data_IF_497512764276
#
_entry.id   IF_497512764276
#
_cell.length_a   1.000
_cell.length_b   1.000
_cell.length_c   1.000
_cell.angle_alpha   90.00
_cell.angle_beta   90.00
_cell.angle_gamma   90.00
#
_symmetry.space_group_name_H-M   'P 1'
#
loop_
_entity.id
_entity.type
_entity.pdbx_description
1 polymer ?
#
# COMPACT_ATOMS: atom_id res chain seq x y z
N UNK A 1 -12.63 23.08 -35.39
CA UNK A 1 -13.58 22.12 -35.35
C UNK A 1 -13.68 21.29 -34.05
N UNK A 2 -14.03 21.39 -33.00
CA UNK A 2 -14.36 20.14 -31.56
C UNK A 2 -14.73 19.33 -32.14
N UNK A 3 -13.75 18.03 -31.96
CA UNK A 3 -14.76 16.62 -31.74
C UNK A 3 -15.35 16.40 -30.11
N UNK A 4 -16.86 16.79 -30.45
CA UNK A 4 -17.63 16.57 -29.36
C UNK A 4 -17.78 14.91 -29.36
N UNK A 5 -17.28 14.32 -28.32
CA UNK A 5 -17.44 12.85 -27.71
C UNK A 5 -18.56 12.44 -27.24
N UNK A 6 -19.49 11.72 -28.14
CA UNK A 6 -21.12 11.05 -27.74
C UNK A 6 -20.69 10.37 -26.63
N UNK A 7 -21.15 10.87 -25.06
CA UNK A 7 -21.63 9.87 -24.12
C UNK A 7 -22.65 9.35 -24.82
N UNK A 8 -22.43 7.93 -24.75
CA UNK A 8 -23.49 6.64 -24.56
C UNK A 8 -24.43 6.70 -23.25
N UNK A 9 -25.47 7.27 -23.40
CA UNK A 9 -26.60 7.50 -22.19
C UNK A 9 -27.40 5.70 -22.35
N UNK A 10 -26.52 4.66 -21.51
CA UNK A 10 -27.28 3.55 -21.66
C UNK A 10 -28.26 3.71 -20.49
N UNK A 11 -29.63 4.26 -20.55
CA UNK A 11 -31.36 3.77 -19.84
C UNK A 11 -30.86 2.06 -19.23
N UNK A 12 -30.71 2.60 -17.70
CA UNK A 12 -30.86 1.25 -17.19
C UNK A 12 -32.00 1.32 -16.05
N UNK A 13 -32.77 0.61 -16.54
CA UNK A 13 -34.74 0.66 -15.47
C UNK A 13 -34.27 0.57 -14.46
N UNK A 14 -34.80 1.24 -13.06
CA UNK A 14 -34.58 0.43 -12.03
C UNK A 14 -35.57 -0.48 -11.32
N UNK A 15 -35.39 -1.55 -11.36
CA UNK A 15 -35.68 -2.68 -10.32
C UNK A 15 -35.47 -3.28 -9.45
N UNK A 16 -35.55 -3.00 -8.24
CA UNK A 16 -35.09 -4.41 -7.25
C UNK A 16 -34.31 -3.91 -6.03
N UNK A 17 -34.75 -3.01 -4.23
CA UNK A 17 -34.20 -3.25 -3.26
C UNK A 17 -32.75 -4.54 -3.79
N UNK A 18 -31.99 -3.76 -3.61
CA UNK A 18 -30.63 -4.00 -2.93
C UNK A 18 -30.35 -3.39 -1.30
N UNK A 19 -30.82 -3.78 -1.05
CA UNK A 19 -30.33 -3.84 0.79
C UNK A 19 -28.97 -5.21 1.08
N UNK A 20 -28.11 -4.68 -0.02
CA UNK A 20 -26.94 -5.28 -0.09
C UNK A 20 -25.85 -4.87 0.53
N UNK A 21 -25.81 -4.89 2.32
CA UNK A 21 -24.44 -4.85 2.44
C UNK A 21 -22.92 -5.12 1.85
N UNK A 22 -22.54 -4.35 1.07
CA UNK A 22 -21.38 -4.94 0.25
C UNK A 22 -20.32 -4.66 1.21
N UNK A 23 -19.71 -5.72 2.56
CA UNK A 23 -18.58 -6.33 3.07
C UNK A 23 -17.70 -6.06 2.10
N UNK A 24 -16.67 -5.33 1.74
CA UNK A 24 -15.65 -5.01 0.89
C UNK A 24 -14.48 -6.26 1.91
N UNK A 25 -14.96 -6.96 2.43
CA UNK A 25 -13.70 -7.89 2.21
C UNK A 25 -13.37 -8.53 1.27
N UNK A 26 -11.90 -7.65 1.37
CA UNK A 26 -10.95 -8.45 0.45
C UNK A 26 -10.83 -9.87 0.24
N UNK A 27 -11.51 -10.16 -0.62
CA UNK A 27 -11.50 -11.66 -1.04
C UNK A 27 -10.28 -12.29 -1.27
N UNK A 28 -10.08 -12.63 0.26
CA UNK A 28 -8.65 -13.78 0.12
C UNK A 28 -7.89 -13.33 1.64
N UNK A 29 -7.44 -14.76 2.38
CA UNK A 29 -6.80 -14.35 3.84
C UNK A 29 -5.98 -13.38 4.41
N UNK A 30 -6.15 -13.17 5.95
CA UNK A 30 -5.03 -12.63 6.54
C UNK A 30 -4.74 -10.88 6.48
N UNK A 31 -5.59 -10.56 6.79
CA UNK A 31 -5.54 -8.70 6.89
C UNK A 31 -5.05 -8.44 8.46
N UNK A 32 -4.23 -7.39 8.37
CA UNK A 32 -3.97 -6.67 9.35
C UNK A 32 -4.24 -5.28 8.59
N UNK A 33 -4.90 -5.06 7.60
CA UNK A 33 -5.73 -4.00 7.14
C UNK A 33 -6.51 -3.55 7.93
N UNK A 34 -6.45 -2.20 7.87
CA UNK A 34 -7.31 -1.38 8.72
C UNK A 34 -8.78 -1.76 7.94
N UNK A 35 -9.66 -2.57 8.38
CA UNK A 35 -10.94 -1.98 8.21
C UNK A 35 -11.77 -1.30 8.37
N UNK A 36 -12.76 -1.16 7.06
CA UNK A 36 -13.83 0.04 7.36
C UNK A 36 -14.96 -0.38 6.95
N UNK A 37 -15.95 -0.60 7.68
CA UNK A 37 -17.53 -0.90 7.26
C UNK A 37 -17.42 0.16 6.41
N UNK A 38 -18.06 -0.03 5.39
CA UNK A 38 -18.75 0.91 4.04
C UNK A 38 -19.96 -0.05 3.35
N UNK A 39 -21.10 1.11 3.48
CA UNK A 39 -21.96 0.92 3.01
C UNK A 39 -22.69 1.79 2.20
N UNK A 40 -23.06 1.88 0.56
CA UNK A 40 -23.73 2.55 -0.06
C UNK A 40 -25.24 2.62 0.15
N UNK A 41 -25.83 3.82 0.73
CA UNK A 41 -27.45 4.28 0.23
C UNK A 41 -27.71 5.02 -0.64
N UNK A 42 -29.38 5.04 -1.08
CA UNK A 42 -29.82 6.11 -1.95
C UNK A 42 -31.12 5.61 -1.37
N UNK A 43 -31.16 7.03 -1.27
CA UNK A 43 -32.54 7.60 -0.41
C UNK A 43 -33.61 7.66 -1.00
N UNK A 44 -34.72 7.61 -0.45
CA UNK A 44 -36.14 7.63 -1.50
C UNK A 44 -35.93 9.19 -2.45
N UNK A 45 -35.23 9.89 -1.89
CA UNK A 45 -35.67 11.26 -2.55
C UNK A 45 -34.44 11.17 -3.71
N UNK A 46 -33.69 9.96 -4.17
CA UNK A 46 -32.28 10.25 -4.58
C UNK A 46 -31.22 10.57 -4.23
N UNK A 47 -31.22 10.96 -2.95
CA UNK A 47 -29.55 11.53 -2.49
C UNK A 47 -29.07 10.04 -2.27
N UNK A 48 -28.00 10.20 -3.15
CA UNK A 48 -26.86 9.11 -2.80
C UNK A 48 -25.63 9.38 -1.82
N UNK A 49 -25.24 8.09 -0.76
CA UNK A 49 -24.44 8.61 0.14
C UNK A 49 -23.95 7.38 0.54
N UNK A 50 -22.28 7.74 1.07
CA UNK A 50 -21.71 6.34 1.73
C UNK A 50 -21.72 6.51 2.96
N UNK A 51 -21.86 5.41 4.00
CA UNK A 51 -21.70 5.67 5.04
C UNK A 51 -20.12 4.59 5.36
N UNK A 52 -19.57 5.05 6.08
CA UNK A 52 -18.00 4.62 6.35
C UNK A 52 -18.04 4.90 8.15
N UNK A 53 -17.92 3.35 8.52
CA UNK A 53 -17.35 3.70 10.03
C UNK A 53 -18.83 4.19 11.35
N UNK A 54 -19.93 4.46 10.28
CA UNK A 54 -21.00 5.41 10.45
C UNK A 54 -20.91 6.61 10.75
N UNK A 55 -20.30 7.20 9.63
CA UNK A 55 -20.13 8.49 9.16
C UNK A 55 -20.24 8.73 8.01
N UNK A 56 -21.34 9.59 7.76
CA UNK A 56 -22.15 9.88 6.65
C UNK A 56 -20.72 10.64 5.46
N UNK A 57 -20.54 10.53 3.84
CA UNK A 57 -20.61 11.09 3.24
C UNK A 57 -21.06 10.94 2.10
N UNK A 58 -21.12 12.56 1.27
CA UNK A 58 -21.51 12.67 -0.29
C UNK A 58 -20.49 11.48 -1.23
N UNK A 59 -20.93 11.57 -2.69
CA UNK A 59 -20.32 10.54 -3.59
C UNK A 59 -18.57 11.65 -3.12
N UNK A 60 -18.81 12.67 -4.19
CA UNK A 60 -17.39 13.25 -3.94
C UNK A 60 -16.50 13.23 -2.66
N UNK A 61 -17.19 13.25 -1.30
CA UNK A 61 -16.72 13.50 -0.07
C UNK A 61 -16.01 12.10 0.11
N UNK A 62 -16.57 10.86 -0.16
CA UNK A 62 -16.41 9.49 0.13
C UNK A 62 -14.92 9.21 -1.38
N UNK A 63 -15.31 9.54 -2.10
CA UNK A 63 -14.09 9.21 -3.49
C UNK A 63 -12.81 10.17 -2.75
N UNK A 64 -13.04 11.37 -2.60
CA UNK A 64 -12.01 12.03 -1.79
C UNK A 64 -11.12 11.35 -0.69
N UNK A 65 -12.00 11.00 -0.05
CA UNK A 65 -11.75 10.14 1.43
C UNK A 65 -11.10 9.07 1.07
N UNK A 66 -11.59 7.93 0.24
CA UNK A 66 -10.82 6.91 -0.48
C UNK A 66 -9.44 7.26 -0.96
N UNK A 67 -9.70 8.00 -1.87
CA UNK A 67 -8.20 8.56 -2.73
C UNK A 67 -7.16 8.74 -1.32
N UNK A 68 -7.61 9.27 -0.32
CA UNK A 68 -6.78 9.46 0.94
C UNK A 68 -6.01 8.34 0.95
N UNK A 69 -6.55 6.31 1.51
CA UNK A 69 -6.44 5.28 1.75
C UNK A 69 -4.97 4.79 1.17
N UNK A 70 -4.23 4.41 2.18
CA UNK A 70 -2.90 3.77 1.75
C UNK A 70 -2.75 2.90 0.46
N UNK A 71 -4.26 2.06 0.70
CA UNK A 71 -3.98 1.01 -0.18
C UNK A 71 -4.69 1.59 -1.76
N UNK A 72 -4.67 2.55 -2.12
CA UNK A 72 -5.30 3.31 -3.11
C UNK A 72 -3.43 3.70 -3.86
N UNK A 73 -2.78 4.17 -2.86
CA UNK A 73 -1.42 4.14 -3.02
C UNK A 73 -0.37 3.94 -3.33
N UNK A 74 -0.72 2.60 -2.38
CA UNK A 74 0.67 1.29 -2.37
C UNK A 74 0.05 -0.15 -2.63
N UNK A 75 0.94 -0.45 -3.57
CA UNK A 75 0.79 -1.91 -4.00
C UNK A 75 0.78 -2.78 -2.58
N UNK A 76 1.86 -2.66 -1.44
CA UNK A 76 2.40 -3.50 -0.23
C UNK A 76 2.61 -2.87 1.00
N UNK A 77 2.25 -3.55 1.81
CA UNK A 77 2.75 -3.06 3.31
C UNK A 77 4.19 -4.10 4.17
N UNK A 78 4.68 -3.05 5.04
CA UNK A 78 5.02 -3.89 5.65
C UNK A 78 5.04 -4.62 6.71
N UNK A 79 5.38 -6.04 7.26
CA UNK A 79 4.57 -6.67 7.95
C UNK A 79 5.34 -7.89 9.14
N UNK A 80 5.39 -7.50 10.19
CA UNK A 80 6.55 -8.24 11.29
C UNK A 80 7.67 -7.92 11.19
N UNK A 81 8.07 -6.61 11.02
CA UNK A 81 9.49 -5.87 11.45
C UNK A 81 9.91 -6.09 12.48
N UNK A 82 11.15 -6.86 12.90
CA UNK A 82 12.18 -7.00 13.68
C UNK A 82 13.40 -6.19 13.51
N UNK A 83 13.74 -5.74 14.16
CA UNK A 83 15.23 -5.07 14.57
C UNK A 83 15.60 -5.42 15.71
N UNK A 84 16.61 -6.04 15.54
CA UNK A 84 17.35 -6.75 16.94
C UNK A 84 19.07 -6.51 16.82
N UNK A 85 19.38 -5.52 17.73
CA UNK A 85 20.61 -5.35 18.10
C UNK A 85 21.39 -7.05 18.38
N UNK A 86 22.80 -7.08 17.23
CA UNK A 86 23.63 -8.34 17.76
C UNK A 86 24.06 -8.10 19.06
N UNK A 87 24.35 -9.31 19.81
CA UNK A 87 25.39 -9.48 20.84
C UNK A 87 25.98 -8.47 21.29
N UNK A 88 27.22 -8.09 19.67
CA UNK A 88 28.04 -7.05 20.12
C UNK A 88 27.72 -5.17 20.39
N UNK A 89 26.39 -5.30 19.75
CA UNK A 89 25.81 -3.49 19.70
C UNK A 89 26.02 -2.92 18.54
N UNK A 90 27.32 -3.50 17.63
CA UNK A 90 27.86 -2.97 16.64
C UNK A 90 26.95 -2.79 15.49
N UNK A 91 25.70 -3.95 15.31
CA UNK A 91 25.37 -3.89 14.20
C UNK A 91 23.63 -4.56 14.68
N UNK A 92 22.86 -4.32 13.72
CA UNK A 92 20.99 -4.46 13.84
C UNK A 92 21.02 -5.24 12.60
N UNK A 93 20.19 -6.60 12.99
CA UNK A 93 19.60 -7.49 12.30
C UNK A 93 18.15 -7.08 11.74
N UNK A 94 17.98 -6.61 10.64
CA UNK A 94 16.41 -6.85 10.06
C UNK A 94 15.71 -7.36 9.64
N UNK A 95 14.58 -7.80 9.93
CA UNK A 95 14.05 -9.14 9.54
C UNK A 95 12.32 -8.44 9.32
N UNK A 96 11.91 -8.91 8.31
CA UNK A 96 9.90 -8.93 8.47
C UNK A 96 9.85 -9.71 7.04
N UNK A 97 8.40 -9.38 6.59
CA UNK A 97 7.70 -9.67 6.00
C UNK A 97 6.43 -9.00 5.16
N UNK A 98 6.95 -8.71 4.06
CA UNK A 98 6.31 -7.63 2.93
C UNK A 98 4.94 -8.28 3.02
N UNK A 99 3.68 -7.64 3.08
CA UNK A 99 2.51 -8.61 2.81
C UNK A 99 1.90 -7.48 1.47
N UNK A 100 1.12 -8.16 0.28
CA UNK A 100 0.60 -7.18 -0.75
C UNK A 100 -0.97 -6.62 0.42
N UNK A 101 -1.02 -5.07 -0.18
CA UNK A 101 -2.32 -4.33 0.54
C UNK A 101 -2.75 -3.92 -1.27
N UNK A 102 -2.77 -3.79 -2.41
CA UNK A 102 -3.41 -4.03 -2.98
C UNK A 102 -3.06 -4.45 -4.25
N UNK A 103 -3.82 -5.70 -4.73
CA UNK A 103 -3.39 -6.86 -5.65
C UNK A 103 -3.11 -5.82 -6.74
N UNK A 104 -3.73 -5.23 -7.67
CA UNK A 104 -3.68 -4.69 -8.39
C UNK A 104 -2.35 -3.86 -8.91
N UNK A 105 -2.23 -3.04 -7.80
CA UNK A 105 -0.83 -2.59 -7.67
C UNK A 105 0.10 -3.14 -7.65
N UNK A 106 0.33 -4.52 -7.09
CA UNK A 106 1.13 -5.20 -6.62
C UNK A 106 1.52 -5.82 -7.72
N UNK A 107 0.45 -6.17 -8.19
CA UNK A 107 0.97 -7.10 -10.12
C UNK A 107 1.58 -5.67 -11.01
N UNK A 108 1.60 -4.71 -11.10
CA UNK A 108 1.43 -3.74 -12.01
C UNK A 108 3.44 -3.60 -11.41
N UNK A 109 3.49 -3.05 -10.19
CA UNK A 109 4.35 -2.66 -9.93
C UNK A 109 5.26 -3.61 -8.60
N UNK A 110 5.72 -4.54 -9.08
CA UNK A 110 5.72 -6.23 -8.09
C UNK A 110 7.31 -6.20 -7.03
N UNK A 111 7.04 -5.91 -5.85
CA UNK A 111 8.09 -5.63 -4.69
C UNK A 111 9.20 -6.73 -4.95
N UNK A 112 10.41 -6.70 -5.24
CA UNK A 112 12.05 -7.06 -5.52
C UNK A 112 12.66 -6.92 -4.91
N UNK A 113 12.50 -6.01 -3.71
CA UNK A 113 13.94 -5.44 -2.74
C UNK A 113 12.62 -4.75 -1.67
N UNK A 114 13.38 -4.60 -0.33
CA UNK A 114 13.27 -3.43 0.56
C UNK A 114 13.71 -2.57 0.52
N UNK A 115 13.94 -1.38 1.12
CA UNK A 115 14.30 -0.11 1.46
C UNK A 115 14.58 0.22 3.22
N UNK A 116 15.56 -0.22 3.58
CA UNK A 116 16.19 0.02 5.12
C UNK A 116 16.41 1.47 4.93
N UNK A 117 16.00 1.86 5.62
CA UNK A 117 16.17 3.86 5.74
C UNK A 117 16.35 4.07 7.48
N UNK A 118 18.04 4.24 7.55
CA UNK A 118 18.54 4.44 8.84
C UNK A 118 19.36 6.08 8.78
N UNK A 119 19.83 6.38 9.88
CA UNK A 119 20.23 7.81 9.67
C UNK A 119 21.71 7.74 9.07
N UNK A 120 22.33 6.50 8.78
CA UNK A 120 23.57 6.72 7.89
C UNK A 120 22.93 6.35 6.00
N UNK A 121 21.82 6.84 5.89
CA UNK A 121 21.30 6.38 4.59
C UNK A 121 20.28 5.12 4.42
N UNK A 122 20.41 4.87 3.29
CA UNK A 122 19.30 3.56 2.82
C UNK A 122 20.39 2.47 2.64
N UNK A 123 19.96 1.50 2.96
CA UNK A 123 20.69 0.00 3.01
C UNK A 123 19.14 -0.61 1.60
N UNK A 124 19.96 -1.61 1.50
CA UNK A 124 18.45 -2.68 0.73
C UNK A 124 18.60 -4.22 1.12
N UNK A 125 17.49 -4.75 0.95
CA UNK A 125 17.77 -6.47 0.97
C UNK A 125 16.48 -6.82 -0.05
N UNK A 126 16.95 -8.16 -0.48
CA UNK A 126 16.39 -8.86 -1.85
C UNK A 126 14.98 -9.17 -0.97
N UNK A 127 13.70 -9.36 -1.50
CA UNK A 127 12.55 -9.92 -1.11
C UNK A 127 12.95 -11.67 -1.64
N UNK A 128 12.45 -12.43 -0.54
CA UNK A 128 12.46 -13.80 -0.94
C UNK A 128 10.90 -14.12 -1.86
N UNK A 129 10.90 -15.21 -2.37
CA UNK A 129 9.60 -15.38 -3.09
C UNK A 129 8.36 -15.45 -2.17
N UNK A 130 8.59 -15.54 -0.92
CA UNK A 130 7.60 -16.29 -0.12
C UNK A 130 7.71 -14.63 0.31
N UNK A 131 8.04 -13.86 0.07
CA UNK A 131 7.76 -11.83 0.80
C UNK A 131 8.64 -11.74 1.78
N UNK A 132 9.70 -12.48 2.60
CA UNK A 132 10.60 -12.45 3.88
C UNK A 132 11.78 -11.27 2.91
N UNK A 133 12.36 -10.69 4.45
CA UNK A 133 14.10 -10.13 4.10
C UNK A 133 14.71 -10.55 5.35
N UNK A 134 15.44 -10.17 5.10
CA UNK A 134 16.48 -10.47 6.28
C UNK A 134 17.89 -9.27 5.31
N UNK A 135 18.77 -8.48 6.76
CA UNK A 135 19.48 -7.79 6.31
C UNK A 135 20.20 -7.18 7.81
N UNK A 136 21.53 -7.43 7.86
CA UNK A 136 22.21 -7.09 9.04
C UNK A 136 23.13 -5.22 8.55
N UNK A 137 22.71 -4.45 9.25
CA UNK A 137 22.87 -3.03 8.85
C UNK A 137 24.06 -2.77 10.21
N UNK A 138 25.34 -1.82 9.64
CA UNK A 138 26.09 -1.60 10.90
C UNK A 138 25.77 -0.10 11.32
N UNK A 139 25.12 0.28 11.83
CA UNK A 139 24.06 1.27 12.86
C UNK A 139 24.05 1.30 14.29
N UNK A 140 25.12 1.21 15.14
CA UNK A 140 25.01 0.84 16.28
C UNK A 140 24.38 1.90 17.27
N UNK A 141 24.33 3.05 16.41
CA UNK A 141 23.49 3.89 17.55
C UNK A 141 22.07 4.26 17.21
N UNK A 142 21.36 3.63 16.11
CA UNK A 142 20.29 3.82 15.22
C UNK A 142 19.24 3.61 17.01
N UNK A 143 18.03 3.68 17.05
CA UNK A 143 16.81 3.58 17.87
C UNK A 143 16.20 3.03 17.55
N UNK A 144 15.63 3.63 16.04
CA UNK A 144 14.24 2.86 14.78
C UNK A 144 15.14 2.71 13.42
N UNK A 145 14.47 2.32 12.97
CA UNK A 145 14.69 2.01 11.38
C UNK A 145 13.28 2.29 10.66
N UNK A 146 13.36 2.76 9.12
CA UNK A 146 12.15 2.72 8.71
C UNK A 146 12.17 1.38 7.30
N UNK A 147 11.31 0.25 6.94
CA UNK A 147 11.52 0.06 6.04
C UNK A 147 10.45 0.59 4.99
N UNK A 148 10.63 0.23 3.48
CA UNK A 148 9.92 0.23 2.91
C UNK A 148 9.71 -0.41 1.60
N UNK A 149 8.59 -1.43 1.01
CA UNK A 149 8.60 -2.38 -0.13
C UNK A 149 9.33 -1.67 -1.53
N UNK A 150 9.85 -2.46 -2.34
CA UNK A 150 10.16 -1.39 -3.26
C UNK A 150 10.57 -2.45 -4.53
N UNK A 151 11.28 -1.73 -5.87
CA UNK A 151 11.80 -2.50 -7.17
C UNK A 151 12.63 -1.58 -7.56
N UNK A 152 13.82 -2.26 -8.44
CA UNK A 152 14.65 -1.51 -9.18
C UNK A 152 14.54 -1.56 -10.59
N UNK A 153 14.26 0.03 -11.60
CA UNK A 153 14.38 -0.06 -12.51
C UNK A 153 15.49 0.49 -13.22
N UNK A 154 16.05 -0.25 -14.45
CA UNK A 154 17.42 0.72 -14.81
C UNK A 154 17.13 1.02 -16.28
N UNK A 155 18.14 2.27 -15.89
CA UNK A 155 17.62 2.76 -17.78
C UNK A 155 19.59 3.61 -18.19
N UNK A 156 19.43 3.39 -19.69
CA UNK A 156 20.98 4.08 -19.66
C UNK A 156 20.86 5.58 -20.06
N UNK A 157 21.76 5.75 -19.10
CA UNK A 157 21.59 7.31 -19.88
C UNK A 157 22.89 7.83 -19.77
N UNK A 158 23.23 8.44 -21.25
CA UNK A 158 24.84 8.82 -21.32
C UNK A 158 25.71 7.72 -21.25
N UNK A 159 25.11 6.45 -21.76
CA UNK A 159 26.02 5.27 -21.73
C UNK A 159 26.47 4.66 -20.69
N UNK A 160 25.32 4.81 -19.36
CA UNK A 160 25.74 4.51 -18.04
C UNK A 160 24.37 3.63 -18.06
N UNK A 161 24.33 2.83 -17.59
CA UNK A 161 23.42 2.36 -16.08
C UNK A 161 23.08 2.70 -15.43
N UNK A 162 22.10 3.22 -15.21
CA UNK A 162 21.50 4.18 -13.95
C UNK A 162 20.57 3.09 -13.08
N UNK A 163 20.54 3.05 -11.99
CA UNK A 163 19.47 2.07 -11.10
C UNK A 163 18.73 2.70 -10.18
N UNK A 164 17.20 3.11 -10.41
CA UNK A 164 16.37 4.00 -9.42
C UNK A 164 15.50 2.74 -8.90
N UNK A 165 15.03 2.96 -7.38
CA UNK A 165 14.69 2.22 -6.52
C UNK A 165 13.48 3.15 -6.55
N UNK A 166 11.95 2.00 -6.86
CA UNK A 166 10.76 2.58 -7.15
C UNK A 166 10.16 2.54 -5.83
N UNK A 167 9.68 2.85 -4.89
CA UNK A 167 8.97 2.84 -3.60
C UNK A 167 7.48 2.51 -4.28
N UNK A 168 6.80 1.54 -3.75
CA UNK A 168 5.72 0.61 -3.71
C UNK A 168 5.03 0.34 -2.60
N UNK A 169 5.59 0.43 -1.27
CA UNK A 169 5.34 0.29 0.07
C UNK A 169 5.29 1.29 0.87
N UNK A 170 4.13 0.76 1.85
CA UNK A 170 3.86 1.66 3.05
C UNK A 170 5.83 1.86 3.88
N UNK A 171 6.03 3.28 4.19
CA UNK A 171 7.04 3.33 5.58
C UNK A 171 6.20 2.43 7.23
N UNK A 172 6.93 1.59 7.61
CA UNK A 172 7.13 1.12 8.68
C UNK A 172 7.96 1.37 9.50
N UNK A 173 7.47 2.09 10.19
CA UNK A 173 9.07 2.29 11.37
C UNK A 173 8.97 1.30 12.73
N UNK A 174 10.11 0.77 12.68
CA UNK A 174 10.63 -0.34 14.02
C UNK A 174 11.27 0.07 14.98
N UNK A 175 11.29 0.40 16.00
CA UNK A 175 11.99 0.33 17.24
C UNK A 175 13.22 -0.81 17.35
N UNK A 176 14.34 -0.98 17.30
CA UNK A 176 15.72 -1.76 17.63
C UNK A 176 15.54 -1.80 19.00
N UNK A 177 15.47 -3.58 19.27
CA UNK A 177 15.35 -4.40 20.27
C UNK A 177 16.85 -4.90 20.53
#
# INVERSE_FOLDING_TARGET
>A
MKKLMKRLILSLTVAGTLAGTLSIVSANAQASAKVYNISETTSSDGTHYFTVDGKYYTPEAYAAWEATLPYNKYGYDSAKLKATKNKSGKSIKVTGKVKVLNPNLAKKHQATYVRIKTYKGNQYAKLTKSMTFSKTVKVPKAKSISVQAGYYSSAKKNGKTVKTFHVTGLSEKVTVK
#
